data_IF_075839498091
#
_entry.id   IF_075839498091
#
_cell.length_a   1.000
_cell.length_b   1.000
_cell.length_c   1.000
_cell.angle_alpha   90.00
_cell.angle_beta   90.00
_cell.angle_gamma   90.00
#
_symmetry.space_group_name_H-M   'P 1'
#
loop_
_entity.id
_entity.type
_entity.pdbx_description
1 polymer ?
#
# COMPACT_ATOMS: atom_id res chain seq x y z
N UNK A 1 -13.92 48.92 -47.79
CA UNK A 1 -15.65 48.64 -47.23
C UNK A 1 -15.36 47.56 -47.34
N UNK A 2 -14.96 46.29 -46.61
CA UNK A 2 -16.01 46.24 -45.33
C UNK A 2 -17.44 45.09 -45.93
N UNK A 3 -17.77 44.24 -45.54
CA UNK A 3 -17.84 43.50 -44.16
C UNK A 3 -17.75 41.86 -43.90
N UNK A 4 -16.87 40.84 -42.69
CA UNK A 4 -17.06 39.93 -42.58
C UNK A 4 -17.42 39.77 -40.81
N UNK A 5 -18.39 39.27 -40.63
CA UNK A 5 -18.84 39.21 -38.91
C UNK A 5 -17.97 38.01 -38.60
N UNK A 6 -17.56 38.45 -37.31
CA UNK A 6 -16.88 37.59 -35.81
C UNK A 6 -17.56 36.12 -35.26
N UNK A 7 -17.39 35.62 -35.29
CA UNK A 7 -17.78 34.66 -33.94
C UNK A 7 -16.63 33.47 -33.80
N UNK A 8 -16.45 33.64 -31.66
CA UNK A 8 -15.51 33.27 -30.87
C UNK A 8 -15.36 32.07 -30.58
N UNK A 9 -14.00 31.48 -29.78
CA UNK A 9 -13.57 30.74 -29.67
C UNK A 9 -14.41 30.35 -28.05
N UNK A 10 -14.47 28.87 -27.97
CA UNK A 10 -14.34 28.58 -26.74
C UNK A 10 -13.75 27.21 -26.54
N UNK A 11 -12.45 26.88 -25.45
CA UNK A 11 -11.50 25.95 -25.61
C UNK A 11 -11.45 25.23 -24.18
N UNK A 12 -11.88 23.88 -24.46
CA UNK A 12 -11.86 22.99 -23.20
C UNK A 12 -10.84 21.72 -22.79
N UNK A 13 -9.96 22.61 -22.27
CA UNK A 13 -8.76 21.35 -22.05
C UNK A 13 -8.46 22.24 -21.10
N UNK A 14 -8.07 22.26 -19.82
CA UNK A 14 -7.82 22.52 -18.62
C UNK A 14 -8.35 21.68 -17.07
N UNK A 15 -7.95 20.51 -17.24
CA UNK A 15 -8.25 19.03 -16.46
C UNK A 15 -7.43 17.93 -16.46
N UNK A 16 -6.45 17.98 -17.25
CA UNK A 16 -5.84 16.73 -17.67
C UNK A 16 -4.03 17.21 -17.11
N UNK A 17 -3.37 18.47 -17.11
CA UNK A 17 -2.86 19.05 -17.00
C UNK A 17 -1.77 19.09 -15.06
N UNK A 18 -3.27 19.54 -14.88
CA UNK A 18 -2.72 19.58 -13.15
C UNK A 18 -2.37 17.91 -12.60
N UNK A 19 -3.01 17.16 -12.89
CA UNK A 19 -2.80 15.38 -12.91
C UNK A 19 -1.33 15.37 -12.44
N UNK A 20 -0.64 15.73 -13.87
CA UNK A 20 0.66 14.91 -14.51
C UNK A 20 1.23 15.79 -13.36
N UNK A 21 1.14 17.34 -13.06
CA UNK A 21 2.41 17.54 -12.01
C UNK A 21 2.27 17.42 -10.55
N UNK A 22 0.81 16.73 -10.63
CA UNK A 22 1.12 15.48 -8.40
C UNK A 22 1.78 14.52 -9.16
N UNK A 23 1.36 13.78 -9.98
CA UNK A 23 2.38 12.83 -10.21
C UNK A 23 4.14 12.54 -10.07
N UNK A 24 3.95 14.12 -10.55
CA UNK A 24 5.82 14.54 -10.40
C UNK A 24 6.02 14.85 -9.73
N UNK A 25 5.00 15.12 -8.43
CA UNK A 25 5.31 15.69 -6.92
C UNK A 25 5.99 14.52 -5.85
N UNK A 26 5.90 13.02 -6.55
CA UNK A 26 6.02 11.44 -6.06
C UNK A 26 7.14 11.34 -6.85
N UNK A 27 6.93 11.24 -8.33
CA UNK A 27 7.91 10.95 -9.26
C UNK A 27 8.89 12.02 -8.76
N UNK A 28 10.09 12.17 -7.94
CA UNK A 28 11.29 13.43 -8.03
C UNK A 28 11.73 13.34 -9.65
N UNK A 29 11.68 14.68 -10.15
CA UNK A 29 12.15 15.03 -11.34
C UNK A 29 13.26 14.11 -12.10
N UNK A 30 12.98 13.00 -12.57
CA UNK A 30 14.24 12.16 -13.44
C UNK A 30 13.92 12.88 -14.44
N UNK A 31 15.00 13.67 -14.87
CA UNK A 31 15.23 13.63 -16.73
C UNK A 31 15.68 12.71 -16.63
N UNK A 32 15.13 12.13 -18.31
CA UNK A 32 15.28 11.28 -19.14
C UNK A 32 16.44 11.59 -19.97
N UNK A 33 17.73 11.08 -18.57
CA UNK A 33 18.62 10.11 -19.34
C UNK A 33 18.81 9.18 -19.80
N UNK A 34 19.23 9.35 -21.33
CA UNK A 34 19.12 8.22 -22.34
C UNK A 34 20.13 6.99 -21.60
N UNK A 35 20.10 6.24 -20.97
CA UNK A 35 20.48 5.13 -19.82
C UNK A 35 20.81 4.05 -20.72
N UNK A 36 22.35 3.07 -20.74
CA UNK A 36 22.88 2.02 -21.32
C UNK A 36 21.80 1.35 -20.26
N UNK A 37 21.91 -0.34 -21.01
CA UNK A 37 21.14 -1.06 -20.05
C UNK A 37 21.60 -1.36 -18.86
N UNK A 38 20.30 -1.40 -17.70
CA UNK A 38 20.14 -1.24 -16.43
C UNK A 38 21.22 -2.41 -15.79
N UNK A 39 22.67 -2.05 -15.52
CA UNK A 39 23.12 -2.60 -14.47
C UNK A 39 22.50 -4.02 -13.63
N UNK A 40 22.49 -5.15 -13.64
CA UNK A 40 21.55 -5.98 -13.26
C UNK A 40 22.28 -6.14 -11.73
N UNK A 41 21.32 -6.07 -10.61
CA UNK A 41 22.19 -6.52 -9.08
C UNK A 41 22.99 -7.91 -8.93
N UNK A 42 23.90 -7.92 -8.30
CA UNK A 42 24.90 -8.98 -8.03
C UNK A 42 23.52 -9.80 -6.85
N UNK A 43 23.80 -11.18 -7.35
CA UNK A 43 23.03 -11.78 -6.12
C UNK A 43 23.49 -11.99 -4.65
N UNK A 44 22.62 -11.41 -3.85
CA UNK A 44 23.09 -12.20 -2.67
C UNK A 44 23.80 -13.18 -1.94
N UNK A 45 25.29 -13.10 -1.66
CA UNK A 45 25.63 -14.74 -1.56
C UNK A 45 25.34 -15.34 -0.05
N UNK A 46 25.34 -17.07 0.16
CA UNK A 46 25.22 -17.66 1.13
C UNK A 46 25.55 -16.79 2.23
N UNK A 47 27.19 -16.36 2.23
CA UNK A 47 27.67 -15.95 3.23
C UNK A 47 27.40 -14.49 3.98
N UNK A 48 26.73 -14.14 2.66
CA UNK A 48 26.17 -12.22 3.76
C UNK A 48 24.68 -12.66 4.57
N UNK A 49 24.34 -13.67 3.14
CA UNK A 49 22.75 -14.15 4.27
C UNK A 49 22.62 -14.45 5.64
N UNK A 50 24.25 -15.00 5.95
CA UNK A 50 24.99 -15.21 7.54
C UNK A 50 25.48 -14.71 8.23
N UNK A 51 25.64 -13.75 7.27
CA UNK A 51 26.52 -12.50 7.91
C UNK A 51 25.61 -12.24 9.11
N UNK A 52 26.61 -12.20 10.54
CA UNK A 52 26.04 -11.21 11.93
C UNK A 52 26.85 -10.07 11.95
N UNK A 53 27.29 -9.87 10.90
CA UNK A 53 27.98 -7.87 10.76
C UNK A 53 27.14 -6.90 10.44
N UNK A 54 27.17 -5.88 11.25
CA UNK A 54 26.50 -4.57 11.86
C UNK A 54 26.53 -3.70 10.45
N UNK A 55 27.31 -4.19 8.83
CA UNK A 55 27.63 -3.26 8.13
C UNK A 55 26.72 -2.93 7.07
N UNK A 56 25.91 -4.00 7.02
CA UNK A 56 24.65 -4.60 5.81
C UNK A 56 23.10 -4.90 6.99
N UNK A 57 22.50 -4.65 6.38
CA UNK A 57 20.74 -5.05 6.68
C UNK A 57 19.93 -5.97 5.44
N UNK A 58 19.30 -6.65 5.99
CA UNK A 58 18.51 -7.52 5.20
C UNK A 58 17.15 -6.91 5.04
N UNK A 59 16.90 -6.14 3.74
CA UNK A 59 15.14 -5.61 4.00
C UNK A 59 14.53 -6.26 3.01
N UNK A 60 13.15 -6.68 3.42
CA UNK A 60 12.44 -7.31 2.62
C UNK A 60 11.40 -6.73 1.53
N UNK A 61 11.48 -6.38 0.52
CA UNK A 61 10.54 -5.24 0.00
C UNK A 61 9.09 -6.39 -0.83
N UNK A 62 8.43 -5.91 -0.75
CA UNK A 62 6.71 -6.44 -1.16
C UNK A 62 5.80 -5.53 -1.55
N UNK A 63 5.96 -4.57 -1.65
CA UNK A 63 5.50 -3.57 -2.39
C UNK A 63 5.98 -2.61 -3.51
N UNK A 64 5.44 -1.75 -3.31
CA UNK A 64 6.38 -0.58 -4.47
C UNK A 64 7.93 -0.46 -4.38
N UNK A 65 8.72 -1.17 -3.10
CA UNK A 65 10.07 -0.86 -3.07
C UNK A 65 10.04 -2.46 -3.93
N UNK A 66 9.62 -3.12 -4.35
CA UNK A 66 10.06 -4.34 -5.58
C UNK A 66 10.53 -3.31 -7.16
N UNK A 67 9.69 -2.22 -7.20
CA UNK A 67 10.38 -1.46 -8.42
C UNK A 67 11.60 -0.83 -8.09
N UNK A 68 12.55 -0.72 -9.20
CA UNK A 68 13.86 0.34 -9.06
C UNK A 68 13.35 1.23 -8.95
N UNK A 69 11.91 1.88 -9.97
CA UNK A 69 11.43 3.06 -10.08
C UNK A 69 11.37 3.81 -8.78
N UNK A 70 10.55 2.94 -7.84
CA UNK A 70 10.55 3.55 -6.36
C UNK A 70 11.72 3.48 -5.33
N UNK A 71 12.83 2.00 -5.39
CA UNK A 71 13.51 1.98 -4.65
C UNK A 71 14.93 2.56 -4.80
N UNK A 72 15.52 2.71 -6.30
CA UNK A 72 16.15 3.53 -6.44
C UNK A 72 16.39 4.66 -7.22
N UNK A 73 15.21 4.64 -7.64
CA UNK A 73 14.74 5.58 -8.04
C UNK A 73 13.89 7.09 -7.06
N UNK A 74 13.15 6.50 -7.12
CA UNK A 74 12.32 8.49 -5.69
C UNK A 74 13.13 7.98 -4.64
N UNK A 75 13.67 7.35 -3.98
CA UNK A 75 14.20 7.32 -2.86
C UNK A 75 15.71 7.22 -2.54
N UNK A 76 16.06 6.69 -3.68
CA UNK A 76 17.38 7.07 -4.12
C UNK A 76 18.42 5.54 -3.22
N UNK A 77 17.69 4.80 -3.19
CA UNK A 77 18.96 4.05 -2.56
C UNK A 77 19.47 2.92 -3.29
N UNK A 78 20.80 2.70 -2.63
CA UNK A 78 21.51 1.57 -3.06
C UNK A 78 21.80 0.33 -2.93
N UNK A 79 21.29 -0.82 -3.33
CA UNK A 79 20.92 -1.76 -2.69
C UNK A 79 22.66 -2.36 -3.23
N UNK A 80 23.23 -3.15 -2.08
CA UNK A 80 24.49 -4.20 -2.83
C UNK A 80 24.37 -5.32 -2.99
N UNK A 81 22.86 -5.77 -3.00
CA UNK A 81 22.69 -6.69 -4.02
C UNK A 81 21.45 -7.23 -3.29
N UNK A 82 20.32 -8.05 -4.34
CA UNK A 82 19.05 -8.42 -4.27
C UNK A 82 18.87 -10.44 -4.35
N UNK A 83 17.51 -10.76 -3.88
CA UNK A 83 17.99 -11.88 -3.68
C UNK A 83 15.98 -12.61 -3.33
N UNK A 84 15.62 -13.16 -4.39
CA UNK A 84 14.47 -13.44 -4.02
C UNK A 84 13.74 -14.31 -3.37
N UNK A 85 12.87 -14.15 -2.83
CA UNK A 85 12.40 -14.90 -1.68
C UNK A 85 11.13 -15.25 -0.83
N UNK A 86 10.70 -16.41 -0.46
CA UNK A 86 9.72 -17.14 0.07
C UNK A 86 9.36 -16.61 1.65
N UNK A 87 8.30 -15.97 1.81
CA UNK A 87 7.79 -15.70 3.56
C UNK A 87 6.59 -16.38 3.20
N UNK A 88 6.57 -17.87 3.99
CA UNK A 88 5.12 -18.64 4.56
C UNK A 88 4.33 -18.09 5.51
N UNK A 89 5.33 -17.09 6.15
CA UNK A 89 4.31 -16.58 7.70
C UNK A 89 4.03 -15.74 7.55
N UNK A 90 3.87 -14.87 6.26
CA UNK A 90 2.91 -13.86 5.99
C UNK A 90 2.21 -14.01 4.42
N UNK A 91 1.28 -12.95 4.12
CA UNK A 91 0.67 -12.66 3.27
C UNK A 91 0.47 -11.45 2.77
N UNK A 92 0.68 -11.13 1.64
CA UNK A 92 0.12 -9.88 0.80
C UNK A 92 -1.08 -9.98 0.92
N UNK A 93 -1.70 -8.86 1.41
CA UNK A 93 -2.49 -7.85 1.48
C UNK A 93 -2.72 -6.34 0.88
N UNK A 94 -3.93 -5.95 0.40
CA UNK A 94 -4.06 -4.20 0.33
C UNK A 94 -4.68 -3.28 1.20
N UNK A 95 -4.38 -3.77 2.61
CA UNK A 95 -5.18 -3.14 3.81
C UNK A 95 -4.60 -1.75 4.40
N UNK A 96 -3.57 -1.59 3.77
CA UNK A 96 -3.04 0.34 4.39
C UNK A 96 -3.89 1.30 3.82
N UNK A 97 -4.70 1.99 4.22
CA UNK A 97 -5.52 2.90 3.84
C UNK A 97 -4.75 3.69 3.25
N UNK A 98 -5.05 4.70 1.76
CA UNK A 98 -4.61 5.02 1.59
C UNK A 98 -5.51 6.41 1.42
N UNK A 99 -5.97 7.02 0.08
CA UNK A 99 -6.24 8.44 0.34
C UNK A 99 -8.04 8.16 -0.76
N UNK A 100 -8.87 8.35 -0.39
CA UNK A 100 -9.77 7.80 -1.46
C UNK A 100 -10.11 8.36 -2.65
N UNK A 101 -10.44 8.02 -3.65
CA UNK A 101 -10.84 8.33 -4.92
C UNK A 101 -8.96 8.67 -5.41
N UNK A 102 -7.82 8.07 -5.23
CA UNK A 102 -7.12 8.57 -5.64
C UNK A 102 -6.04 6.99 -5.40
N UNK A 103 -5.65 6.50 -4.34
CA UNK A 103 -5.01 5.87 -4.03
C UNK A 103 -5.66 4.89 -2.86
N UNK A 104 -6.42 3.88 -3.00
CA UNK A 104 -7.83 4.10 -1.83
C UNK A 104 -6.89 2.96 -0.76
N UNK A 105 -5.98 2.23 -1.18
CA UNK A 105 -5.06 1.45 -0.46
C UNK A 105 -3.97 0.87 -1.07
N UNK A 106 -2.76 0.91 -0.21
CA UNK A 106 -1.36 -0.06 -0.35
C UNK A 106 -1.42 -1.24 -0.10
N UNK A 107 -0.14 -1.95 -0.15
CA UNK A 107 0.32 -3.11 -0.13
C UNK A 107 0.27 -3.44 1.57
N UNK A 108 -0.25 -4.30 2.15
CA UNK A 108 1.12 -4.47 3.37
C UNK A 108 0.67 -5.83 4.12
N UNK A 109 1.42 -6.26 4.80
CA UNK A 109 1.67 -8.03 5.38
C UNK A 109 0.88 -8.00 6.31
N UNK A 110 0.13 -9.24 6.84
CA UNK A 110 -0.64 -9.60 7.64
C UNK A 110 -0.21 -11.15 7.97
N UNK A 111 0.30 -11.83 9.25
CA UNK A 111 0.43 -13.15 9.51
C UNK A 111 -0.12 -14.28 8.97
N UNK A 112 0.56 -15.07 8.18
CA UNK A 112 -0.15 -16.29 7.78
C UNK A 112 -1.06 -16.64 8.34
N UNK A 113 -2.47 -17.16 8.36
CA UNK A 113 -3.42 -17.76 9.16
C UNK A 113 -3.54 -18.95 7.85
N UNK A 114 -3.43 -20.60 8.23
CA UNK A 114 -3.94 -21.26 7.50
C UNK A 114 -5.47 -21.23 7.41
N UNK A 115 -5.84 -20.97 6.28
CA UNK A 115 -7.36 -21.25 5.43
C UNK A 115 -8.17 -21.95 6.55
N UNK A 116 -8.64 -21.95 7.55
CA UNK A 116 -10.06 -22.77 8.74
C UNK A 116 -10.97 -22.87 7.59
N UNK A 117 -11.57 -24.27 7.42
CA UNK A 117 -12.34 -24.54 6.58
C UNK A 117 -14.05 -23.71 6.37
N UNK A 118 -14.00 -22.86 6.86
CA UNK A 118 -14.83 -22.29 6.54
C UNK A 118 -14.76 -20.56 6.32
N UNK A 119 -13.76 -20.17 5.52
CA UNK A 119 -13.41 -18.78 5.20
C UNK A 119 -13.36 -19.05 3.72
N UNK A 120 -14.55 -19.06 3.02
CA UNK A 120 -14.63 -19.22 0.95
C UNK A 120 -14.84 -17.67 1.68
N UNK A 121 -13.62 -16.76 0.79
CA UNK A 121 -14.09 -15.47 0.55
C UNK A 121 -15.39 -15.00 -0.71
N UNK A 122 -16.50 -14.33 0.13
CA UNK A 122 -17.86 -14.61 -0.15
C UNK A 122 -17.46 -13.56 -1.22
N UNK A 123 -16.30 -12.82 -1.50
CA UNK A 123 -16.14 -11.89 -2.82
C UNK A 123 -15.56 -11.88 -3.66
N UNK A 124 -16.06 -11.78 -4.87
CA UNK A 124 -15.70 -11.68 -6.26
C UNK A 124 -14.45 -11.20 -6.59
N UNK A 125 -13.74 -10.60 -5.55
CA UNK A 125 -12.23 -10.12 -6.07
C UNK A 125 -11.28 -10.74 -5.36
N UNK A 126 -10.40 -10.93 -6.72
CA UNK A 126 -9.03 -11.88 -6.79
C UNK A 126 -8.14 -11.75 -5.64
N UNK A 127 -8.14 -10.24 -5.38
CA UNK A 127 -6.76 -10.41 -4.40
C UNK A 127 -6.64 -11.19 -3.37
N UNK A 128 -7.12 -12.02 -2.96
CA UNK A 128 -7.28 -12.52 -1.88
C UNK A 128 -7.01 -14.73 -2.07
N UNK A 129 -6.86 -14.20 -3.40
CA UNK A 129 -6.90 -15.64 -3.97
C UNK A 129 -5.21 -16.70 -4.11
N UNK A 130 -4.05 -15.70 -3.58
CA UNK A 130 -2.69 -16.48 -3.03
C UNK A 130 -3.03 -16.89 -1.87
N UNK A 131 -2.52 -18.21 -1.78
CA UNK A 131 -2.48 -18.38 -0.63
C UNK A 131 -1.31 -19.46 0.19
N UNK A 132 -0.29 -18.84 -1.14
CA UNK A 132 1.36 -19.66 -0.63
C UNK A 132 2.28 -19.19 0.10
N UNK A 133 1.67 -17.83 0.55
CA UNK A 133 2.47 -16.91 1.39
C UNK A 133 2.99 -16.04 1.33
N UNK A 134 3.93 -15.03 1.40
CA UNK A 134 4.50 -13.68 0.76
C UNK A 134 5.72 -14.13 -0.60
N UNK A 135 5.83 -13.73 -1.62
CA UNK A 135 6.81 -13.59 -2.01
C UNK A 135 7.53 -12.02 -2.40
N UNK A 136 8.50 -11.82 -2.36
CA UNK A 136 9.04 -10.41 -2.61
C UNK A 136 10.60 -10.92 -2.70
N UNK A 137 11.57 -9.72 -2.58
CA UNK A 137 12.52 -9.41 -2.88
C UNK A 137 13.56 -8.85 -1.41
N UNK A 138 14.62 -9.50 -1.19
CA UNK A 138 15.73 -8.80 -0.37
C UNK A 138 16.37 -8.51 -0.75
N UNK A 139 16.59 -7.39 -0.45
CA UNK A 139 17.45 -6.01 -0.54
C UNK A 139 18.77 -6.10 0.24
N UNK A 140 19.93 -6.46 0.28
CA UNK A 140 20.87 -5.56 1.26
C UNK A 140 21.23 -4.52 0.98
N UNK A 141 21.28 -3.85 1.73
CA UNK A 141 21.25 -2.04 2.18
C UNK A 141 22.46 -1.70 3.31
N UNK A 142 23.00 -0.31 2.76
CA UNK A 142 23.79 0.03 4.43
C UNK A 142 22.48 0.63 5.34
N UNK A 143 23.32 0.98 6.27
CA UNK A 143 22.24 1.50 7.25
C UNK A 143 21.54 2.95 6.69
N UNK A 144 22.12 3.71 6.08
CA UNK A 144 21.83 4.96 6.02
C UNK A 144 21.05 4.50 4.54
N UNK A 145 21.08 3.66 3.98
CA UNK A 145 20.00 3.53 3.04
C UNK A 145 18.61 3.28 3.58
N UNK A 146 19.00 2.24 4.91
CA UNK A 146 17.87 1.90 5.38
C UNK A 146 17.36 2.67 6.23
N UNK A 147 17.47 3.76 7.03
CA UNK A 147 16.93 4.77 7.46
C UNK A 147 16.11 5.32 6.24
N UNK A 148 16.81 5.82 5.34
CA UNK A 148 15.85 6.16 3.91
C UNK A 148 14.30 5.58 3.89
N UNK A 149 14.40 4.50 3.89
CA UNK A 149 13.63 3.23 3.70
C UNK A 149 12.34 3.68 4.87
N UNK A 150 12.77 3.63 6.09
CA UNK A 150 12.19 3.77 7.44
C UNK A 150 11.08 4.86 7.26
N UNK A 151 12.07 6.37 6.99
CA UNK A 151 11.60 7.83 7.03
C UNK A 151 10.80 7.85 5.26
N UNK A 152 10.78 7.27 4.36
CA UNK A 152 9.80 7.24 3.71
C UNK A 152 8.70 6.17 3.61
N UNK A 153 8.92 5.44 4.62
CA UNK A 153 7.60 4.63 4.42
C UNK A 153 6.61 4.94 5.63
N UNK A 154 6.20 6.01 5.66
CA UNK A 154 5.75 6.82 7.03
C UNK A 154 6.29 7.15 8.59
N UNK A 155 8.11 6.76 8.22
CA UNK A 155 8.50 7.12 9.55
C UNK A 155 8.30 6.56 10.52
N UNK A 156 8.04 5.17 10.71
CA UNK A 156 7.71 4.46 11.50
C UNK A 156 6.20 4.67 12.09
N UNK A 157 5.60 4.90 11.74
CA UNK A 157 4.16 5.67 12.25
C UNK A 157 3.06 4.71 11.78
N UNK A 158 3.22 4.48 10.70
CA UNK A 158 2.26 3.51 9.72
C UNK A 158 2.63 1.89 9.82
N UNK A 159 4.08 1.56 9.65
CA UNK A 159 4.53 0.45 9.93
C UNK A 159 5.38 0.06 11.16
N UNK A 160 5.73 -1.31 11.40
CA UNK A 160 6.15 -1.68 12.78
C UNK A 160 7.48 -2.41 11.42
N UNK A 161 8.99 -2.15 11.85
CA UNK A 161 9.85 -3.07 11.73
C UNK A 161 9.91 -3.99 12.55
N UNK A 162 9.90 -5.54 11.80
CA UNK A 162 9.51 -6.73 12.03
C UNK A 162 10.73 -7.49 11.27
N UNK A 163 11.05 -8.72 12.05
CA UNK A 163 12.34 -9.29 11.16
C UNK A 163 11.64 -11.03 11.21
N UNK A 164 11.72 -11.47 9.97
CA UNK A 164 10.28 -12.47 9.59
C UNK A 164 11.71 -13.45 8.78
N UNK A 165 11.67 -14.67 8.76
CA UNK A 165 12.24 -15.62 8.08
C UNK A 165 12.33 -15.77 6.71
N UNK A 166 13.31 -15.75 5.88
CA UNK A 166 12.79 -15.78 4.49
C UNK A 166 13.44 -17.23 3.84
N UNK A 167 12.97 -17.73 2.93
CA UNK A 167 13.61 -18.93 2.20
C UNK A 167 14.26 -18.46 1.11
N UNK A 168 15.00 -18.90 0.55
CA UNK A 168 15.34 -18.43 -0.71
C UNK A 168 15.03 -18.77 -2.12
N UNK A 169 14.42 -17.68 -3.25
CA UNK A 169 13.95 -18.65 -4.19
C UNK A 169 14.58 -19.13 -5.07
N UNK A 170 14.95 -20.14 -6.05
CA UNK A 170 15.77 -20.19 -7.34
C UNK A 170 15.69 -19.12 -8.00
N UNK A 171 16.48 -18.75 -8.85
CA UNK A 171 16.46 -17.85 -10.34
C UNK A 171 15.82 -18.76 -11.38
N UNK A 172 14.67 -18.29 -12.15
CA UNK A 172 14.01 -18.98 -13.30
C UNK A 172 12.83 -19.92 -12.78
N UNK A 173 12.42 -19.98 -11.34
CA UNK A 173 11.23 -20.70 -10.49
C UNK A 173 10.07 -20.47 -11.24
N UNK A 174 9.63 -21.04 -11.53
CA UNK A 174 8.15 -21.33 -12.28
C UNK A 174 7.02 -21.11 -11.64
N UNK A 175 6.52 -22.22 -10.53
CA UNK A 175 5.97 -21.91 -9.46
C UNK A 175 6.06 -21.77 -8.36
N UNK A 176 5.37 -21.92 -7.57
CA UNK A 176 5.89 -21.65 -6.01
C UNK A 176 5.29 -22.77 -5.09
N UNK A 177 5.87 -23.41 -4.39
CA UNK A 177 5.42 -24.55 -3.24
C UNK A 177 5.25 -24.04 -2.09
N UNK A 178 4.00 -24.20 -1.87
CA UNK A 178 3.56 -23.62 -0.14
C UNK A 178 4.52 -24.11 0.89
N UNK A 179 5.51 -24.64 0.84
CA UNK A 179 6.35 -25.44 1.91
C UNK A 179 8.01 -24.79 1.41
N UNK A 180 8.38 -23.80 1.54
CA UNK A 180 10.15 -23.44 1.15
C UNK A 180 10.77 -24.64 1.32
N UNK A 181 11.51 -25.33 0.74
CA UNK A 181 12.78 -26.06 0.88
C UNK A 181 13.94 -24.69 1.06
N UNK A 182 14.89 -25.38 2.06
CA UNK A 182 16.34 -24.77 2.64
C UNK A 182 16.48 -24.43 3.82
N UNK A 183 17.40 -23.73 4.68
CA UNK A 183 17.93 -23.13 5.18
C UNK A 183 17.23 -21.76 5.80
N UNK A 184 16.03 -20.99 6.34
CA UNK A 184 15.83 -20.00 6.52
C UNK A 184 17.04 -19.19 6.69
N UNK A 185 16.67 -17.79 6.05
CA UNK A 185 17.75 -16.60 6.90
C UNK A 185 16.89 -15.56 7.38
N UNK A 186 17.26 -14.24 7.81
CA UNK A 186 16.40 -13.42 8.87
C UNK A 186 16.41 -11.96 7.76
N UNK A 187 15.15 -11.04 7.73
CA UNK A 187 15.44 -10.06 6.91
C UNK A 187 14.53 -9.29 7.41
N UNK A 188 14.04 -7.66 7.39
CA UNK A 188 13.73 -6.94 7.95
C UNK A 188 12.67 -6.22 6.99
N UNK A 189 11.46 -5.88 8.08
CA UNK A 189 10.20 -6.27 6.72
C UNK A 189 9.38 -5.00 7.63
N UNK A 190 8.51 -4.15 6.51
CA UNK A 190 7.48 -3.17 7.33
C UNK A 190 6.29 -4.14 7.68
N UNK A 191 5.54 -4.09 8.72
CA UNK A 191 4.37 -4.78 8.76
C UNK A 191 3.45 -3.39 9.82
N UNK A 192 2.25 -3.55 9.29
CA UNK A 192 1.08 -3.03 9.93
C UNK A 192 0.22 -3.82 10.37
N UNK A 193 0.57 -4.06 11.87
CA UNK A 193 -0.80 -4.91 12.73
C UNK A 193 -1.91 -4.77 12.80
N UNK A 194 -2.83 -5.59 12.47
CA UNK A 194 -3.63 -5.43 12.67
C UNK A 194 -4.49 -5.17 13.96
N UNK A 195 -4.90 -3.52 14.90
CA UNK A 195 -5.27 -3.88 15.68
C UNK A 195 -6.19 -4.55 16.48
N UNK A 196 -5.77 -5.55 17.89
CA UNK A 196 -6.08 -6.34 18.47
C UNK A 196 -8.00 -6.39 18.84
N UNK A 197 -7.67 -4.62 19.69
CA UNK A 197 -9.15 -4.08 20.38
C UNK A 197 -8.67 -2.45 19.65
N UNK A 198 -10.31 -2.07 19.49
CA UNK A 198 -10.33 -0.59 18.99
C UNK A 198 -9.95 0.70 19.81
N UNK A 199 -9.49 0.47 20.70
CA UNK A 199 -9.45 1.39 21.36
C UNK A 199 -8.12 1.94 22.07
N UNK A 200 -7.36 0.78 21.24
CA UNK A 200 -5.75 1.01 21.63
C UNK A 200 -4.88 2.25 20.31
N UNK A 201 -6.21 1.74 19.30
CA UNK A 201 -5.45 2.80 17.97
C UNK A 201 -5.23 4.30 17.61
N UNK A 202 -3.99 4.76 18.53
CA UNK A 202 -2.92 6.08 18.20
C UNK A 202 -2.91 5.44 16.55
N UNK A 203 -2.33 4.69 16.12
CA UNK A 203 -1.77 4.14 14.91
C UNK A 203 -2.74 4.29 14.02
N UNK A 204 -3.31 5.41 14.02
CA UNK A 204 -4.17 5.67 12.45
C UNK A 204 -5.43 5.34 11.86
N UNK A 205 -5.80 5.09 11.12
CA UNK A 205 -7.41 4.39 10.18
C UNK A 205 -7.16 3.16 10.03
N UNK A 206 -8.35 2.08 10.55
CA UNK A 206 -8.51 0.74 9.72
C UNK A 206 -9.49 0.61 9.20
N UNK A 207 -9.82 0.41 8.15
CA UNK A 207 -10.64 -0.09 7.68
C UNK A 207 -11.80 -1.31 7.97
N UNK A 208 -13.27 -1.00 7.94
CA UNK A 208 -14.17 -2.03 8.71
C UNK A 208 -14.08 -3.50 7.75
N UNK A 209 -13.44 -3.43 6.51
CA UNK A 209 -13.48 -4.55 5.77
C UNK A 209 -11.80 -4.25 5.12
N UNK A 210 -11.00 -5.02 5.70
CA UNK A 210 -9.47 -4.47 5.17
C UNK A 210 -9.25 -5.10 3.58
N UNK A 211 -10.69 -6.18 3.50
CA UNK A 211 -10.51 -6.83 1.83
C UNK A 211 -11.04 -5.92 0.74
N UNK A 212 -12.19 -4.96 1.50
CA UNK A 212 -12.92 -4.23 0.19
C UNK A 212 -12.24 -3.13 -0.61
N UNK A 213 -11.52 -2.76 -0.43
CA UNK A 213 -10.84 -1.34 -1.13
C UNK A 213 -10.05 -1.91 -2.42
N UNK A 214 -9.61 -1.02 -3.51
CA UNK A 214 -8.86 -1.85 -4.67
C UNK A 214 -8.20 -1.16 -4.84
N UNK A 215 -6.45 -1.23 -4.71
CA UNK A 215 -5.12 -0.53 -5.36
C UNK A 215 -5.29 0.17 -6.65
N UNK A 216 -4.50 1.28 -6.60
CA UNK A 216 -4.88 2.15 -7.64
C UNK A 216 -3.89 1.17 -8.84
N UNK A 217 -4.51 1.09 -10.52
CA UNK A 217 -3.86 1.05 -11.60
C UNK A 217 -2.25 1.70 -11.58
N UNK A 218 -1.69 2.66 -10.97
CA UNK A 218 -0.50 2.90 -10.96
C UNK A 218 0.64 2.37 -9.54
N UNK A 219 -0.42 2.39 -8.47
CA UNK A 219 0.27 1.69 -7.78
C UNK A 219 0.53 -0.65 -7.78
N UNK A 220 -0.26 -0.67 -8.60
CA UNK A 220 -0.20 -2.29 -9.01
C UNK A 220 1.13 -2.23 -10.20
N UNK A 221 0.86 -1.36 -10.71
CA UNK A 221 2.13 -1.13 -11.79
C UNK A 221 3.14 -1.44 -11.34
N UNK A 222 3.45 -0.60 -10.34
CA UNK A 222 5.18 -0.42 -9.24
C UNK A 222 5.13 -2.12 -8.83
N UNK A 223 3.94 -2.60 -8.50
CA UNK A 223 4.23 -3.98 -8.19
C UNK A 223 4.49 -5.24 -9.10
N UNK A 224 4.07 -4.76 -10.53
CA UNK A 224 4.31 -5.76 -11.43
C UNK A 224 5.63 -5.59 -11.98
N UNK A 225 5.77 -4.19 -12.42
CA UNK A 225 7.15 -4.15 -12.99
C UNK A 225 8.08 -4.45 -12.38
N UNK A 226 8.27 -4.30 -10.38
CA UNK A 226 9.04 -4.93 -9.91
C UNK A 226 9.23 -6.20 -10.19
N UNK A 227 8.50 -6.94 -9.82
CA UNK A 227 8.35 -8.35 -10.08
C UNK A 227 8.75 -8.43 -11.79
N UNK A 228 8.56 -8.14 -12.34
CA UNK A 228 9.24 -8.12 -13.85
C UNK A 228 11.14 -8.05 -13.67
N UNK A 229 11.19 -6.56 -13.38
CA UNK A 229 12.67 -6.36 -12.83
C UNK A 229 13.63 -7.63 -12.45
N UNK A 230 12.40 -8.38 -11.24
CA UNK A 230 13.45 -9.36 -10.41
C UNK A 230 13.18 -10.80 -11.07
N UNK A 231 11.96 -10.84 -12.05
CA UNK A 231 11.59 -12.30 -13.04
C UNK A 231 11.32 -13.13 -11.49
N UNK A 232 9.98 -12.31 -11.00
CA UNK A 232 9.77 -13.02 -9.81
C UNK A 232 8.86 -14.37 -10.58
N UNK A 233 8.33 -15.44 -9.91
CA UNK A 233 7.71 -16.47 -10.35
C UNK A 233 6.66 -16.16 -11.29
N UNK A 234 6.56 -17.08 -12.57
CA UNK A 234 5.06 -16.80 -13.71
C UNK A 234 4.01 -17.33 -13.00
N UNK A 235 3.86 -18.18 -11.42
CA UNK A 235 2.65 -18.38 -10.96
C UNK A 235 2.42 -17.20 -10.38
N UNK A 236 3.23 -16.26 -9.39
CA UNK A 236 2.90 -15.33 -8.90
C UNK A 236 2.73 -14.15 -9.85
N UNK A 237 3.59 -13.49 -10.67
CA UNK A 237 3.22 -12.88 -11.69
C UNK A 237 1.89 -12.70 -12.31
N UNK A 238 1.09 -13.67 -12.65
CA UNK A 238 0.08 -14.13 -13.03
C UNK A 238 -1.55 -13.67 -11.81
N UNK A 239 -0.78 -13.99 -10.70
CA UNK A 239 -1.68 -13.40 -9.92
C UNK A 239 -1.84 -12.33 -9.60
N UNK A 240 -0.60 -11.41 -9.87
CA UNK A 240 -1.01 -10.00 -9.40
C UNK A 240 -1.28 -9.70 -10.42
N UNK A 241 -1.10 -10.24 -11.74
CA UNK A 241 -1.88 -9.58 -12.97
C UNK A 241 -3.34 -9.72 -12.95
N UNK A 242 -3.89 -10.63 -12.24
CA UNK A 242 -5.42 -10.66 -12.02
C UNK A 242 -6.04 -9.76 -11.22
N UNK A 243 -5.16 -8.82 -10.13
CA UNK A 243 -5.62 -7.89 -9.46
C UNK A 243 -6.18 -7.13 -10.21
N UNK A 244 -7.89 -6.75 -10.38
CA UNK A 244 -8.57 -6.27 -10.39
C UNK A 244 -7.94 -4.30 -9.70
N UNK A 245 -7.75 -3.66 -10.49
CA UNK A 245 -7.44 -2.18 -10.11
C UNK A 245 -8.33 -1.48 -10.06
N UNK A 246 -8.41 0.08 -8.80
CA UNK A 246 -9.43 1.05 -8.71
C UNK A 246 -9.42 1.78 -9.81
N UNK A 247 -10.52 1.83 -10.09
CA UNK A 247 -10.52 2.92 -11.77
C UNK A 247 -11.92 3.66 -11.42
N UNK A 248 -11.78 5.39 -11.75
CA UNK A 248 -13.07 6.11 -11.25
C UNK A 248 -13.44 6.39 -13.04
N UNK A 249 -15.00 5.27 -12.75
CA UNK A 249 -15.77 4.79 -13.38
C UNK A 249 -17.29 6.56 -13.80
N UNK A 250 -17.33 7.49 -13.12
CA UNK A 250 -18.40 8.25 -12.82
C UNK A 250 -17.93 9.77 -12.82
N UNK A 251 -18.67 10.86 -13.23
CA UNK A 251 -18.16 12.26 -13.04
C UNK A 251 -17.87 12.59 -11.57
N UNK A 252 -19.35 11.88 -10.68
CA UNK A 252 -19.68 12.33 -9.48
C UNK A 252 -18.12 11.79 -9.19
N UNK A 253 -17.67 10.68 -9.06
CA UNK A 253 -16.25 10.36 -8.65
C UNK A 253 -15.04 11.42 -8.75
N UNK A 254 -15.33 11.65 -9.94
CA UNK A 254 -14.37 12.51 -10.46
C UNK A 254 -14.48 13.86 -9.66
N UNK A 255 -15.37 14.62 -9.57
CA UNK A 255 -15.77 15.62 -8.56
C UNK A 255 -15.21 15.37 -7.42
N UNK A 256 -15.42 13.93 -6.09
CA UNK A 256 -15.03 13.60 -5.12
C UNK A 256 -13.27 13.77 -5.37
N UNK A 257 -13.13 13.78 -5.89
CA UNK A 257 -11.10 13.05 -6.35
C UNK A 257 -10.82 14.58 -6.23
N UNK A 258 -11.36 15.59 -7.21
CA UNK A 258 -11.04 16.92 -7.22
C UNK A 258 -11.31 17.60 -5.82
N UNK A 259 -12.41 17.53 -4.71
CA UNK A 259 -12.14 17.80 -3.87
C UNK A 259 -11.06 17.45 -3.18
N UNK A 260 -10.60 16.16 -2.68
CA UNK A 260 -10.30 15.27 -1.87
C UNK A 260 -8.83 15.83 -2.39
N UNK A 261 -8.26 16.20 -3.74
CA UNK A 261 -6.96 16.42 -4.04
C UNK A 261 -6.96 18.15 -3.75
N UNK A 262 -8.44 18.98 -3.81
CA UNK A 262 -7.58 20.35 -3.41
C UNK A 262 -7.54 20.82 -2.21
N UNK A 263 -8.56 20.24 -1.40
CA UNK A 263 -8.62 20.38 0.29
C UNK A 263 -7.72 19.85 0.69
N UNK A 264 -6.92 18.46 0.83
CA UNK A 264 -6.40 17.11 1.74
C UNK A 264 -5.15 17.05 1.07
N UNK A 265 -4.75 16.99 0.11
CA UNK A 265 -3.51 16.79 -0.45
C UNK A 265 -2.52 17.73 -0.34
N UNK A 266 -2.44 19.30 -0.03
CA UNK A 266 -1.58 20.19 0.44
C UNK A 266 -0.90 19.94 1.81
N UNK A 267 -2.12 19.43 2.99
CA UNK A 267 -2.12 19.53 4.12
C UNK A 267 -1.37 18.29 4.42
N UNK A 268 -1.27 17.08 3.63
CA UNK A 268 -0.89 15.63 3.65
C UNK A 268 0.93 15.89 3.15
N UNK A 269 1.13 16.54 2.00
CA UNK A 269 2.06 17.24 1.00
C UNK A 269 3.17 18.10 2.44
N UNK A 270 2.50 19.24 3.11
CA UNK A 270 2.92 19.87 4.53
C UNK A 270 3.73 18.68 5.62
N UNK A 271 2.46 17.63 6.00
CA UNK A 271 3.03 16.81 6.97
C UNK A 271 4.24 15.94 6.96
N UNK A 272 4.30 15.12 5.53
CA UNK A 272 5.33 14.49 4.66
C UNK A 272 6.71 15.51 5.00
N UNK A 273 6.25 16.71 3.83
CA UNK A 273 7.65 17.62 4.63
C UNK A 273 8.08 17.44 6.10
N UNK A 274 7.19 17.86 7.06
CA UNK A 274 7.57 17.79 8.09
C UNK A 274 8.36 16.82 8.55
N UNK A 275 7.61 15.62 8.50
CA UNK A 275 8.10 14.39 8.79
C UNK A 275 9.99 14.22 8.70
N UNK A 276 9.51 14.67 6.65
CA UNK A 276 11.41 14.64 6.74
C UNK A 276 11.99 15.27 7.52
N UNK A 277 11.32 16.63 7.78
CA UNK A 277 12.58 18.12 8.26
C UNK A 277 13.00 17.41 9.77
N UNK A 278 12.41 16.47 10.57
CA UNK A 278 11.87 16.34 12.21
C UNK A 278 12.67 14.53 12.48
N UNK A 279 12.54 14.51 11.20
CA UNK A 279 13.02 12.68 10.90
C UNK A 279 14.29 12.57 12.34
N UNK A 280 14.22 11.36 12.93
CA UNK A 280 15.49 11.26 14.02
C UNK A 280 16.54 10.81 12.83
N UNK A 281 17.75 10.25 13.72
CA UNK A 281 19.05 9.49 13.25
C UNK A 281 18.60 8.05 12.82
N UNK A 282 17.65 7.65 13.47
CA UNK A 282 17.02 6.20 12.69
C UNK A 282 15.70 6.45 11.60
N UNK A 283 15.41 7.66 11.54
CA UNK A 283 14.21 7.87 9.95
C UNK A 283 12.93 8.00 11.05
N UNK A 284 13.24 7.71 12.26
CA UNK A 284 11.64 7.43 12.88
C UNK A 284 11.11 9.26 13.18
N UNK A 285 10.18 9.53 12.60
CA UNK A 285 9.50 10.70 13.04
C UNK A 285 8.97 11.05 14.54
N UNK A 286 8.83 12.05 14.91
CA UNK A 286 8.24 12.34 16.40
C UNK A 286 6.97 11.84 16.30
N UNK A 287 6.83 11.08 17.72
CA UNK A 287 5.73 10.41 18.40
C UNK A 287 4.51 11.28 17.95
N UNK A 288 4.71 13.01 18.14
CA UNK A 288 3.50 13.77 18.09
C UNK A 288 3.14 13.81 17.23
N UNK A 289 4.31 14.23 15.74
CA UNK A 289 4.00 14.47 14.63
C UNK A 289 2.86 13.07 13.53
N UNK A 290 3.72 11.77 14.08
CA UNK A 290 2.93 10.48 13.53
C UNK A 290 1.36 10.38 14.21
N UNK A 291 1.34 11.47 15.29
CA UNK A 291 0.08 10.96 16.47
C UNK A 291 -1.04 12.06 15.74
N UNK A 292 -0.31 13.22 14.87
CA UNK A 292 -1.04 14.31 14.12
C UNK A 292 -1.23 13.54 12.54
N UNK A 293 -0.58 12.37 11.95
CA UNK A 293 -1.23 12.09 10.81
C UNK A 293 -1.96 11.04 10.98
N UNK A 294 -1.92 10.24 12.29
CA UNK A 294 -3.43 9.12 12.73
C UNK A 294 -4.19 10.52 12.60
N UNK A 295 -4.32 11.36 13.15
CA UNK A 295 -5.56 11.68 13.60
C UNK A 295 -5.97 12.41 11.83
N UNK A 296 -5.20 13.06 11.00
CA UNK A 296 -5.37 13.36 10.02
C UNK A 296 -5.74 12.07 8.78
N UNK A 297 -5.77 11.18 9.28
CA UNK A 297 -5.77 9.91 7.90
C UNK A 297 -7.95 9.23 8.64
N UNK A 298 -7.97 10.07 9.96
CA UNK A 298 -9.09 9.59 10.85
C UNK A 298 -10.03 10.49 10.28
N UNK A 299 -9.60 12.10 10.28
CA UNK A 299 -10.10 12.86 9.96
C UNK A 299 -10.92 12.81 8.08
N UNK A 300 -10.18 12.35 7.74
CA UNK A 300 -9.74 12.29 6.00
C UNK A 300 -11.34 11.37 5.71
N UNK A 301 -10.76 10.09 6.35
CA UNK A 301 -11.98 9.01 5.94
C UNK A 301 -13.02 9.45 7.16
N UNK A 302 -13.30 9.34 7.83
CA UNK A 302 -14.60 10.56 8.62
C UNK A 302 -15.36 11.29 7.52
N UNK A 303 -14.54 11.99 7.04
CA UNK A 303 -14.99 13.20 6.19
C UNK A 303 -15.37 12.62 4.51
N UNK A 304 -14.81 11.31 3.92
CA UNK A 304 -15.31 10.66 3.24
C UNK A 304 -16.23 9.50 3.39
N UNK A 305 -16.68 9.40 4.47
CA UNK A 305 -17.38 8.45 4.81
C UNK A 305 -18.65 8.61 5.24
N UNK A 306 -18.44 9.89 5.80
CA UNK A 306 -20.00 10.71 6.14
C UNK A 306 -20.70 11.44 5.28
N UNK A 307 -19.94 11.60 4.28
CA UNK A 307 -20.12 13.26 3.35
C UNK A 307 -19.72 12.52 1.57
N UNK A 308 -18.72 12.48 1.82
CA UNK A 308 -18.29 12.21 -0.09
C UNK A 308 -18.50 11.13 -0.84
N UNK A 309 -18.40 9.86 -0.10
CA UNK A 309 -19.01 8.42 -0.19
C UNK A 309 -20.52 8.32 -0.74
N UNK A 310 -21.29 9.70 0.01
CA UNK A 310 -22.84 9.53 -0.03
C UNK A 310 -22.93 10.29 -1.08
N UNK A 311 -22.32 11.40 -1.41
CA UNK A 311 -22.54 12.15 -2.56
C UNK A 311 -22.15 12.37 -3.71
N UNK A 312 -20.86 11.54 -3.55
CA UNK A 312 -19.67 11.50 -4.78
C UNK A 312 -19.53 10.17 -5.60
N UNK A 313 -20.28 9.40 -4.43
CA UNK A 313 -19.93 7.46 -5.32
C UNK A 313 -18.77 7.27 -4.39
N UNK A 314 -18.45 5.54 -4.61
CA UNK A 314 -17.49 4.83 -3.93
C UNK A 314 -15.91 5.38 -4.22
N UNK A 315 -14.89 5.56 -3.36
CA UNK A 315 -13.98 6.06 -3.77
C UNK A 315 -12.58 5.09 -3.54
N UNK A 316 -13.13 3.89 -3.10
CA UNK A 316 -12.95 2.74 -2.52
C UNK A 316 -12.75 1.74 -3.66
N UNK A 317 -13.17 1.87 -4.33
CA UNK A 317 -13.79 0.50 -5.57
C UNK A 317 -14.68 1.31 -6.60
N UNK A 318 -14.16 0.50 -7.84
CA UNK A 318 -14.54 1.16 -8.78
C UNK A 318 -16.25 0.84 -8.94
N UNK A 319 -16.94 1.64 -9.43
CA UNK A 319 -18.80 1.32 -9.70
C UNK A 319 -18.77 0.65 -11.39
N UNK A 320 -19.73 -0.67 -11.08
CA UNK A 320 -20.34 -0.82 -12.23
C UNK A 320 -19.31 -2.38 -12.55
N UNK A 321 -18.78 -2.93 -12.31
CA UNK A 321 -16.98 -4.17 -12.18
C UNK A 321 -18.10 -5.15 -11.74
N UNK A 322 -18.57 -5.23 -10.87
CA UNK A 322 -19.49 -6.22 -9.97
C UNK A 322 -21.11 -6.20 -10.33
N UNK A 323 -21.55 -6.98 -10.74
CA UNK A 323 -23.15 -6.93 -11.61
C UNK A 323 -24.03 -6.47 -10.28
N UNK A 324 -24.19 -5.20 -10.38
CA UNK A 324 -25.80 -4.60 -9.76
C UNK A 324 -25.59 -5.17 -8.36
N UNK A 325 -25.22 -4.16 -7.25
CA UNK A 325 -25.56 -4.03 -6.05
C UNK A 325 -26.14 -2.67 -5.77
N UNK A 326 -26.80 -2.29 -6.67
CA UNK A 326 -27.67 -1.13 -6.33
C UNK A 326 -28.92 -1.98 -5.68
N UNK A 327 -28.80 -2.10 -4.77
CA UNK A 327 -30.02 -2.64 -2.83
C UNK A 327 -29.43 -2.62 -1.60
N UNK A 328 -28.04 -2.14 -1.41
CA UNK A 328 -27.81 -2.54 0.02
C UNK A 328 -27.98 -1.31 1.01
N UNK A 329 -28.36 0.12 0.49
CA UNK A 329 -28.73 0.98 0.98
C UNK A 329 -29.78 1.41 2.47
N UNK A 330 -29.87 0.43 3.07
CA UNK A 330 -30.75 0.86 4.08
C UNK A 330 -30.51 0.30 5.50
N UNK A 331 -30.12 0.71 6.82
CA UNK A 331 -30.40 0.56 8.35
C UNK A 331 -29.03 0.40 8.67
N UNK A 332 -28.04 0.85 8.72
CA UNK A 332 -27.41 1.02 10.22
C UNK A 332 -27.07 2.56 10.82
N UNK A 333 -28.22 2.92 11.03
CA UNK A 333 -28.38 3.73 12.24
C UNK A 333 -29.31 3.63 12.81
N UNK A 334 -29.28 2.69 14.05
CA UNK A 334 -30.12 2.64 15.32
C UNK A 334 -30.21 1.51 16.05
N UNK A 335 -29.68 1.60 16.63
CA UNK A 335 -29.34 0.40 17.87
C UNK A 335 -28.70 0.56 19.00
N UNK A 336 -28.22 1.70 19.35
CA UNK A 336 -27.31 2.40 20.39
C UNK A 336 -28.60 3.07 21.34
N UNK A 337 -29.59 2.28 22.15
CA UNK A 337 -30.49 2.61 22.55
C UNK A 337 -31.20 1.71 23.55
N UNK A 338 -31.03 1.07 24.22
CA UNK A 338 -31.68 0.26 25.09
C UNK A 338 -30.57 -0.40 25.89
N UNK A 339 -30.63 -0.25 26.97
CA UNK A 339 -29.66 -0.91 28.51
C UNK A 339 -31.15 -1.84 28.94
N UNK A 340 -30.58 -3.38 29.30
CA UNK A 340 -31.41 -3.42 30.48
C UNK A 340 -30.49 -4.37 31.03
N UNK A 341 -29.69 -4.63 32.16
CA UNK A 341 -28.88 -5.34 32.74
C UNK A 341 -29.99 -6.46 33.18
N UNK A 342 -29.06 -7.75 33.19
CA UNK A 342 -29.69 -9.00 33.59
C UNK A 342 -28.40 -9.63 35.07
N UNK A 343 -28.23 -8.88 36.27
CA UNK A 343 -27.57 -9.98 37.00
C UNK A 343 -27.91 -11.62 36.85
N UNK A 344 -27.34 -12.53 37.16
CA UNK A 344 -27.72 -13.82 37.63
C UNK A 344 -26.72 -14.04 38.71
N UNK A 345 -26.99 -14.22 39.73
CA UNK A 345 -26.52 -14.98 41.09
C UNK A 345 -25.96 -15.93 40.10
N UNK A 346 -24.70 -16.85 40.71
CA UNK A 346 -24.76 -18.08 41.06
C UNK A 346 -24.97 -18.41 42.79
N UNK A 347 -26.03 -19.31 42.61
CA UNK A 347 -26.06 -20.03 44.02
C UNK A 347 -25.55 -21.41 43.84
N UNK A 348 -24.34 -21.38 45.14
CA UNK A 348 -23.88 -22.36 45.47
C UNK A 348 -25.52 -23.57 46.33
N UNK A 349 -25.24 -24.90 45.95
CA UNK A 349 -25.48 -26.05 47.02
C UNK A 349 -24.53 -27.11 45.81
#
# INVERSE_FOLDING_TARGET
MASQPSTSSTTCCTGQETFTTLSKLWSSNCTPQHSAPPIKLPRTSPTRLRSTTSETILYLAYGSNLSAETFKGARGIKPLSALNVHVPSLDLTFSLPGIPYTEPCFANTRYHIPPTSSSTSKTDYHKDRWTKGLIGVVYEVTPEDYRTIIATEGGGASYHDVIVPCYELPAGSKTVHPIPSGAPFKAHTLLRPEPEEEDNATDGIVRPDPSYAQASARYLKLITSGGEEHELPEEYMAYLYDIRPYTITTMRQRAGQAIIVATWMPILLMLFGLGKAFADDEGKMPGWLASIMGVFMKVLWGYYDLVLKKTCGDGERTIGEDGDEEGGGKRWCEERSGRKWCEKSVRLE
#
